data_IF_924588006429
#
_entry.id   IF_924588006429
#
_cell.length_a   1.000
_cell.length_b   1.000
_cell.length_c   1.000
_cell.angle_alpha   90.00
_cell.angle_beta   90.00
_cell.angle_gamma   90.00
#
_symmetry.space_group_name_H-M   'P 1'
#
loop_
_entity.id
_entity.type
_entity.pdbx_description
1 polymer ?
#
# COMPACT_ATOMS: atom_id res chain seq x y z
N UNK A 1 12.09 11.08 5.95
CA UNK A 1 12.06 11.02 6.82
C UNK A 1 11.84 10.17 6.38
N UNK A 2 12.72 10.15 6.13
CA UNK A 2 11.80 9.51 5.86
C UNK A 2 11.24 9.24 6.84
N UNK A 3 10.46 8.66 7.29
CA UNK A 3 10.25 8.73 8.45
C UNK A 3 8.71 9.78 8.10
N UNK A 4 8.82 10.10 7.38
CA UNK A 4 7.68 11.02 7.24
C UNK A 4 6.29 9.90 6.89
N UNK A 5 5.95 9.86 7.88
CA UNK A 5 4.23 9.42 7.61
C UNK A 5 3.31 9.74 7.14
N UNK A 6 3.45 10.21 6.32
CA UNK A 6 2.07 11.28 5.62
C UNK A 6 2.34 10.79 4.16
N UNK A 7 1.39 10.68 3.83
CA UNK A 7 0.76 9.31 2.64
C UNK A 7 -0.28 11.09 1.97
N UNK A 8 0.50 11.54 0.66
CA UNK A 8 -0.62 12.31 0.19
C UNK A 8 -0.83 11.83 -1.21
N UNK A 9 -1.53 12.02 -1.28
CA UNK A 9 -2.69 11.67 -2.83
C UNK A 9 -3.45 12.80 -3.12
N UNK A 10 -2.53 13.68 -4.84
CA UNK A 10 -3.58 13.85 -5.05
C UNK A 10 -4.85 14.18 -5.61
N UNK A 11 -6.18 14.58 -5.61
CA UNK A 11 -7.26 13.58 -5.93
C UNK A 11 -7.54 14.09 -7.46
N UNK A 12 -6.51 14.94 -8.06
CA UNK A 12 -6.64 14.61 -9.18
C UNK A 12 -6.15 14.13 -10.24
N UNK A 13 -5.27 12.99 -9.68
CA UNK A 13 -4.52 12.41 -10.28
C UNK A 13 -4.67 11.08 -9.89
N UNK A 14 -6.17 10.60 -9.40
CA UNK A 14 -7.02 9.43 -9.45
C UNK A 14 -8.20 9.50 -10.50
N UNK A 15 -8.51 8.65 -11.30
CA UNK A 15 -9.57 8.66 -12.16
C UNK A 15 -10.00 7.60 -11.61
N UNK A 16 -11.74 7.68 -11.34
CA UNK A 16 -12.88 6.79 -10.75
C UNK A 16 -12.53 5.41 -11.41
N UNK A 17 -12.33 4.60 -10.70
CA UNK A 17 -12.56 3.19 -11.70
C UNK A 17 -11.09 2.63 -12.04
N UNK A 18 -10.25 3.91 -11.71
CA UNK A 18 -8.76 3.14 -12.11
C UNK A 18 -7.81 2.26 -11.55
N UNK A 19 -7.58 1.10 -12.57
CA UNK A 19 -6.90 0.30 -11.04
C UNK A 19 -5.24 0.40 -11.24
N UNK A 20 -4.92 0.70 -10.07
CA UNK A 20 -3.88 1.17 -9.52
C UNK A 20 -2.78 -0.06 -8.38
N UNK A 21 -1.78 0.41 -8.66
CA UNK A 21 -0.47 -0.37 -7.47
C UNK A 21 -0.05 0.14 -6.64
N UNK A 22 0.00 0.15 -5.50
CA UNK A 22 0.72 0.73 -3.91
C UNK A 22 2.27 0.22 -4.03
N UNK A 23 2.78 1.05 -4.30
CA UNK A 23 4.56 0.61 -4.58
C UNK A 23 5.35 1.40 -3.12
N UNK A 24 6.26 1.09 -2.66
CA UNK A 24 6.59 1.67 -1.55
C UNK A 24 7.94 0.44 -1.23
N UNK A 25 8.88 1.04 -0.73
CA UNK A 25 10.36 0.33 -0.28
C UNK A 25 10.19 -0.61 1.02
N UNK A 26 9.37 -0.64 1.97
CA UNK A 26 9.46 -1.23 3.32
C UNK A 26 7.90 -1.64 3.67
N UNK A 27 8.01 -3.10 3.65
CA UNK A 27 6.76 -3.74 4.32
C UNK A 27 6.83 -3.83 5.64
N UNK A 28 6.42 -3.16 6.51
CA UNK A 28 6.77 -3.48 8.24
C UNK A 28 5.09 -3.93 8.95
N UNK A 29 4.73 -2.78 9.48
CA UNK A 29 3.42 -3.80 10.22
C UNK A 29 2.08 -3.62 9.30
N UNK A 30 2.45 -2.45 8.27
CA UNK A 30 1.40 -2.66 7.09
C UNK A 30 0.70 -1.28 7.34
N UNK A 31 0.69 -0.53 8.44
CA UNK A 31 -0.05 0.82 8.72
C UNK A 31 -0.44 1.92 7.60
N UNK A 32 1.27 2.29 7.39
CA UNK A 32 0.79 3.27 6.25
C UNK A 32 0.29 2.82 4.97
N UNK A 33 0.95 1.40 4.63
CA UNK A 33 0.16 1.29 3.34
C UNK A 33 -1.19 0.62 3.12
N UNK A 34 -1.77 0.04 4.74
CA UNK A 34 -3.22 -0.04 4.75
C UNK A 34 -4.12 1.06 4.60
N UNK A 35 -3.39 2.29 5.00
CA UNK A 35 -4.36 3.85 4.80
C UNK A 35 -3.86 4.22 3.98
N UNK A 36 -2.98 4.06 3.08
CA UNK A 36 -3.32 4.63 1.66
C UNK A 36 -3.99 3.74 0.96
N UNK A 37 -4.17 2.27 1.24
CA UNK A 37 -5.55 1.75 0.37
C UNK A 37 -6.72 2.12 0.34
N UNK A 38 -6.88 2.36 1.77
CA UNK A 38 -8.50 2.54 1.95
C UNK A 38 -8.43 4.57 1.55
N UNK A 39 -7.59 5.20 2.15
CA UNK A 39 -7.79 6.12 0.80
C UNK A 39 -7.89 5.98 -0.54
N UNK A 40 -7.11 5.29 -1.23
CA UNK A 40 -7.31 5.13 -2.56
C UNK A 40 -8.58 4.71 -2.88
N UNK A 41 -9.06 3.83 -2.30
CA UNK A 41 -10.64 3.21 -2.33
C UNK A 41 -11.73 3.87 -2.11
N UNK A 42 -11.39 5.25 -1.09
CA UNK A 42 -12.30 6.48 -1.00
C UNK A 42 -12.29 7.31 -2.37
N UNK A 43 -11.12 7.51 -2.82
CA UNK A 43 -11.44 8.29 -4.29
C UNK A 43 -11.87 7.61 -5.11
N UNK A 44 -11.92 6.33 -5.22
CA UNK A 44 -12.84 5.59 -6.26
C UNK A 44 -11.78 5.13 -6.79
N UNK A 45 -10.56 4.78 -6.87
CA UNK A 45 -9.74 3.39 -7.36
C UNK A 45 -9.63 2.20 -6.53
N UNK A 46 -9.34 1.45 -7.69
CA UNK A 46 -9.44 0.02 -7.29
C UNK A 46 -7.93 -0.76 -7.02
N UNK A 47 -7.51 -0.88 -6.07
CA UNK A 47 -6.44 -1.17 -5.58
C UNK A 47 -6.19 -2.60 -6.14
N UNK A 48 -5.21 -2.81 -6.82
CA UNK A 48 -5.04 -4.46 -6.76
C UNK A 48 -3.93 -5.11 -6.24
N UNK A 49 -2.96 -4.34 -5.90
CA UNK A 49 -1.86 -5.13 -5.81
C UNK A 49 -1.14 -3.84 -4.78
N UNK A 50 -0.07 -4.69 -3.76
CA UNK A 50 0.79 -3.49 -2.83
C UNK A 50 2.37 -4.00 -3.14
N UNK A 51 3.17 -3.61 -3.91
CA UNK A 51 4.39 -4.15 -4.00
C UNK A 51 5.69 -3.30 -3.37
N UNK A 52 6.59 -3.97 -2.49
CA UNK A 52 7.53 -3.66 -1.83
C UNK A 52 8.53 -3.91 -1.79
N UNK A 53 9.89 -3.52 -1.84
CA UNK A 53 11.14 -3.78 -1.93
C UNK A 53 11.52 -5.11 -0.91
N UNK A 54 10.94 -4.78 0.20
CA UNK A 54 12.03 -5.34 1.50
C UNK A 54 10.36 -5.48 2.32
N UNK A 55 10.14 -6.93 2.54
CA UNK A 55 8.97 -6.95 3.41
C UNK A 55 10.04 -7.33 4.53
N UNK A 56 9.06 -7.31 6.32
CA UNK A 56 9.71 -7.82 7.35
C UNK A 56 8.66 -8.61 8.18
N UNK A 57 8.91 -9.60 7.89
CA UNK A 57 7.94 -10.83 8.10
C UNK A 57 7.50 -11.41 9.48
N UNK A 58 8.29 -11.08 10.14
CA UNK A 58 8.04 -10.83 11.49
C UNK A 58 6.81 -10.05 11.94
N UNK A 59 6.90 -9.03 11.72
CA UNK A 59 6.34 -7.93 11.81
C UNK A 59 4.17 -8.31 11.21
N UNK A 60 4.30 -9.18 10.39
CA UNK A 60 3.08 -9.56 9.77
C UNK A 60 2.65 -8.36 9.12
N UNK A 61 2.80 -7.47 8.22
CA UNK A 61 2.48 -7.00 7.48
C UNK A 61 0.67 -7.17 6.92
N UNK A 62 0.91 -8.14 6.00
CA UNK A 62 0.60 -8.37 5.11
C UNK A 62 -0.75 -8.81 5.68
N UNK A 63 -1.25 -9.25 6.85
CA UNK A 63 -2.49 -9.28 7.32
C UNK A 63 -3.37 -8.13 7.90
N UNK A 64 -2.69 -6.98 7.57
CA UNK A 64 -3.53 -5.41 8.01
C UNK A 64 -3.78 -5.03 6.74
N UNK A 65 -3.06 -5.58 5.45
CA UNK A 65 -3.54 -5.04 3.78
C UNK A 65 -5.12 -5.61 3.67
N UNK A 66 -6.13 -5.07 2.83
CA UNK A 66 -7.40 -5.77 2.39
C UNK A 66 -6.87 -7.19 1.92
N UNK A 67 -7.94 -7.94 2.06
CA UNK A 67 -7.36 -8.94 1.23
C UNK A 67 -7.64 -8.94 -0.23
N UNK A 68 -8.01 -8.66 -0.60
CA UNK A 68 -8.53 -8.07 -2.24
C UNK A 68 -7.00 -7.57 -3.03
N UNK A 69 -6.05 -7.08 -2.00
CA UNK A 69 -4.52 -6.52 -2.61
C UNK A 69 -4.00 -7.66 -2.17
N UNK A 70 -3.14 -7.77 -3.65
CA UNK A 70 -2.21 -8.73 -3.44
C UNK A 70 -0.88 -8.30 -3.43
N UNK A 71 -0.19 -8.87 -2.42
CA UNK A 71 0.96 -8.46 -2.41
C UNK A 71 1.89 -8.87 -2.71
N UNK A 72 3.04 -7.82 -3.00
CA UNK A 72 4.35 -8.47 -3.49
C UNK A 72 5.87 -8.19 -2.47
N UNK A 73 6.50 -8.82 -2.55
CA UNK A 73 7.88 -8.14 -2.16
C UNK A 73 9.01 -9.03 -2.54
N UNK A 74 10.48 -7.88 -2.91
CA UNK A 74 11.19 -8.74 -3.48
C UNK A 74 12.23 -9.11 -3.00
N UNK A 75 12.05 -8.70 -1.62
CA UNK A 75 13.22 -9.41 -0.80
C UNK A 75 12.52 -9.51 0.70
N UNK A 76 12.15 -10.47 1.73
CA UNK A 76 11.47 -10.87 2.44
C UNK A 76 13.16 -11.35 3.80
N UNK A 77 12.34 -10.41 4.61
CA UNK A 77 13.54 -11.04 5.57
C UNK A 77 12.81 -11.52 7.22
#
# INVERSE_FOLDING_TARGET
EYGTDKLEIHKDAIEEGKNVIVIDDLLATGGTVSAACKLLKKAGANVKAAAFVIELADLNGRKNLPQDVEVVSMVTY
#
